data_IF_499145375030
#
_entry.id   IF_499145375030
#
_cell.length_a   1.000
_cell.length_b   1.000
_cell.length_c   1.000
_cell.angle_alpha   90.00
_cell.angle_beta   90.00
_cell.angle_gamma   90.00
#
_symmetry.space_group_name_H-M   'P 1'
#
loop_
_entity.id
_entity.type
_entity.pdbx_description
1 polymer ?
#
# COMPACT_ATOMS: atom_id res chain seq x y z
N UNK A 1 33.74 -8.08 14.34
CA UNK A 1 32.31 -8.87 13.62
C UNK A 1 32.46 -10.18 12.79
N UNK A 2 31.80 -11.61 13.33
CA UNK A 2 32.31 -12.65 12.07
C UNK A 2 30.98 -13.28 12.27
N UNK A 3 30.19 -13.45 11.20
CA UNK A 3 29.28 -14.64 11.41
C UNK A 3 28.84 -15.39 10.05
N UNK A 4 28.56 -16.31 10.24
CA UNK A 4 27.78 -17.30 8.96
C UNK A 4 26.43 -17.67 9.09
N UNK A 5 25.65 -17.17 7.91
CA UNK A 5 24.46 -17.17 7.52
C UNK A 5 24.05 -18.34 6.34
N UNK A 6 22.78 -18.65 6.68
CA UNK A 6 22.36 -19.56 5.52
C UNK A 6 21.70 -18.46 4.51
N UNK A 7 22.30 -18.52 3.50
CA UNK A 7 21.99 -17.66 2.03
C UNK A 7 21.09 -17.40 1.96
N UNK A 8 19.48 -17.84 1.80
CA UNK A 8 17.86 -17.97 1.32
C UNK A 8 17.97 -17.25 1.91
N UNK A 9 18.05 -17.29 3.82
CA UNK A 9 17.27 -16.33 4.60
C UNK A 9 17.70 -15.02 4.60
N UNK A 10 19.35 -15.06 4.79
CA UNK A 10 20.09 -13.57 4.57
C UNK A 10 19.34 -12.90 3.22
N UNK A 11 19.32 -13.70 2.12
CA UNK A 11 18.83 -12.96 1.11
C UNK A 11 17.41 -12.41 1.33
N UNK A 12 16.50 -13.21 1.77
CA UNK A 12 15.25 -12.97 1.79
C UNK A 12 14.89 -11.66 2.98
N UNK A 13 15.94 -11.31 3.79
CA UNK A 13 15.44 -10.63 5.30
C UNK A 13 16.31 -9.08 4.10
N UNK A 14 17.21 -9.00 3.66
CA UNK A 14 17.60 -8.24 3.23
C UNK A 14 16.95 -7.62 1.92
N UNK A 15 16.46 -8.29 1.03
CA UNK A 15 15.56 -7.75 0.35
C UNK A 15 13.88 -7.42 1.27
N UNK A 16 14.13 -7.63 2.05
CA UNK A 16 12.51 -7.13 3.46
C UNK A 16 13.55 -5.56 3.67
N UNK A 17 14.30 -5.36 4.09
CA UNK A 17 14.83 -4.10 4.63
C UNK A 17 15.38 -2.87 3.34
N UNK A 18 15.47 -3.86 2.61
CA UNK A 18 15.93 -2.89 1.59
C UNK A 18 14.69 -2.36 0.86
N UNK A 19 13.44 -2.66 0.93
CA UNK A 19 12.06 -1.87 0.42
C UNK A 19 12.50 -0.64 1.20
N UNK A 20 12.45 -0.31 2.61
CA UNK A 20 12.72 0.87 3.41
C UNK A 20 13.81 1.77 2.87
N UNK A 21 14.92 1.18 2.03
CA UNK A 21 15.67 2.18 2.00
C UNK A 21 15.14 2.96 0.68
N UNK A 22 16.12 4.68 0.76
CA UNK A 22 15.25 5.17 -0.62
C UNK A 22 16.92 5.75 -0.74
N UNK A 23 17.44 5.74 -2.66
CA UNK A 23 18.18 6.30 -2.86
C UNK A 23 18.80 7.88 -2.83
N UNK A 24 17.03 8.34 -2.84
CA UNK A 24 16.71 9.84 -2.00
C UNK A 24 16.75 10.05 -0.86
N UNK A 25 18.14 10.95 0.11
CA UNK A 25 17.69 11.10 1.30
C UNK A 25 18.82 11.92 1.13
N UNK A 26 18.36 12.91 2.66
CA UNK A 26 18.98 13.73 3.17
C UNK A 26 20.27 13.37 4.02
N UNK A 27 20.14 12.25 5.07
CA UNK A 27 20.69 11.53 5.62
C UNK A 27 21.73 10.69 5.30
N UNK A 28 22.74 10.82 4.97
CA UNK A 28 23.40 9.86 3.93
C UNK A 28 23.56 8.39 4.62
N UNK A 29 23.80 7.84 5.77
CA UNK A 29 24.11 6.70 6.04
C UNK A 29 22.73 6.01 5.93
N UNK A 30 21.63 6.51 5.60
CA UNK A 30 20.18 5.97 5.29
C UNK A 30 20.25 5.48 3.84
N UNK A 31 21.36 5.50 2.89
CA UNK A 31 21.48 4.96 1.87
C UNK A 31 22.48 3.29 2.43
N UNK A 32 22.65 3.12 3.63
CA UNK A 32 22.98 1.79 3.93
C UNK A 32 21.85 0.91 4.82
N UNK A 33 22.16 -0.98 4.70
CA UNK A 33 21.59 -1.61 5.90
C UNK A 33 22.43 -1.37 6.86
N UNK A 34 21.66 -1.34 8.26
CA UNK A 34 22.51 -1.69 9.37
C UNK A 34 22.46 -3.20 9.83
N UNK A 35 23.42 -3.92 9.98
CA UNK A 35 23.34 -4.82 10.27
C UNK A 35 24.16 -5.19 11.95
N UNK A 36 23.26 -5.82 12.86
CA UNK A 36 23.62 -6.60 14.22
C UNK A 36 24.08 -7.59 13.87
N UNK A 37 25.18 -8.59 14.50
CA UNK A 37 25.75 -9.70 14.95
C UNK A 37 25.09 -9.87 16.27
N UNK A 38 24.26 -10.46 17.10
CA UNK A 38 24.64 -10.79 18.96
C UNK A 38 24.26 -12.28 19.04
N UNK A 39 24.25 -12.75 20.60
CA UNK A 39 24.40 -14.02 20.64
C UNK A 39 23.34 -14.71 20.48
N UNK A 40 22.12 -14.05 19.86
CA UNK A 40 20.91 -14.81 19.55
C UNK A 40 20.54 -14.93 18.26
N UNK A 41 21.14 -14.21 17.03
CA UNK A 41 20.93 -13.76 15.98
C UNK A 41 21.85 -12.66 15.17
N UNK A 42 21.29 -12.43 14.09
CA UNK A 42 21.30 -11.26 12.85
C UNK A 42 20.11 -10.31 12.90
N UNK A 43 20.55 -9.16 13.21
CA UNK A 43 19.10 -7.90 12.72
C UNK A 43 19.60 -7.32 11.87
N UNK A 44 18.61 -6.97 10.59
CA UNK A 44 18.71 -6.19 9.64
C UNK A 44 18.12 -5.15 9.62
N UNK A 45 18.52 -3.35 9.29
CA UNK A 45 17.79 -2.34 9.60
C UNK A 45 17.92 -1.86 8.36
N UNK A 46 16.24 -1.44 7.52
CA UNK A 46 16.66 -0.47 6.77
C UNK A 46 15.52 1.02 7.15
N UNK A 47 16.12 2.14 6.49
CA UNK A 47 15.13 3.20 6.25
C UNK A 47 15.49 4.47 5.91
N UNK A 48 14.24 5.17 5.87
CA UNK A 48 13.75 6.28 4.77
C UNK A 48 13.89 7.61 5.61
N UNK A 49 14.00 7.50 6.98
CA UNK A 49 13.52 8.07 7.93
C UNK A 49 12.07 8.10 7.81
N UNK A 50 10.47 7.93 6.81
CA UNK A 50 9.48 7.92 7.00
C UNK A 50 8.93 6.63 6.92
N UNK A 51 9.68 5.63 6.69
CA UNK A 51 9.32 3.83 6.99
C UNK A 51 10.67 3.33 7.50
N UNK A 52 10.70 2.43 8.27
CA UNK A 52 11.75 2.26 8.49
C UNK A 52 11.42 0.26 8.76
N UNK A 53 11.96 -0.87 8.55
CA UNK A 53 12.06 -2.28 8.14
C UNK A 53 13.18 -2.57 9.25
N UNK A 54 12.48 -3.53 10.38
CA UNK A 54 13.97 -4.09 11.04
C UNK A 54 13.17 -5.83 10.72
N UNK A 55 14.76 -6.36 10.46
CA UNK A 55 13.93 -8.24 10.37
C UNK A 55 15.32 -8.65 11.36
N UNK A 56 14.94 -9.81 11.67
CA UNK A 56 15.45 -10.94 12.73
C UNK A 56 15.59 -11.92 12.19
N UNK A 57 16.97 -12.66 12.06
CA UNK A 57 17.17 -14.08 11.56
C UNK A 57 17.75 -14.85 12.95
N UNK A 58 17.47 -15.55 13.09
CA UNK A 58 17.52 -16.37 14.69
C UNK A 58 18.57 -17.17 14.74
N UNK A 59 19.38 -17.51 15.01
CA UNK A 59 20.83 -18.63 15.16
C UNK A 59 20.04 -19.97 14.91
N UNK A 60 18.74 -20.76 15.41
CA UNK A 60 18.46 -21.53 15.46
C UNK A 60 17.03 -21.22 15.58
N UNK A 61 15.98 -21.93 14.20
CA UNK A 61 14.66 -22.26 14.53
C UNK A 61 13.65 -23.39 13.86
N UNK A 62 13.18 -24.10 14.38
CA UNK A 62 12.52 -25.54 13.86
C UNK A 62 13.45 -25.98 13.73
N UNK A 63 14.24 -26.80 14.22
CA UNK A 63 15.96 -27.54 13.98
C UNK A 63 16.33 -27.56 13.11
N UNK A 64 16.43 -25.93 12.70
CA UNK A 64 17.12 -25.81 11.66
C UNK A 64 18.51 -24.46 12.08
N UNK A 65 19.57 -24.60 11.84
CA UNK A 65 20.85 -23.66 12.66
C UNK A 65 20.73 -22.67 10.89
N UNK A 66 20.59 -22.02 11.34
CA UNK A 66 20.42 -20.10 10.10
C UNK A 66 21.31 -19.66 10.56
N UNK A 67 22.18 -19.48 11.46
CA UNK A 67 23.02 -18.08 11.95
C UNK A 67 23.95 -18.86 12.84
N UNK A 68 25.23 -18.83 12.25
CA UNK A 68 26.18 -19.00 13.67
C UNK A 68 27.17 -17.85 13.75
N UNK A 69 26.98 -17.10 14.87
CA UNK A 69 28.01 -15.82 15.06
C UNK A 69 29.31 -16.54 16.05
N UNK A 70 30.23 -15.84 15.38
CA UNK A 70 31.92 -16.32 16.34
C UNK A 70 31.67 -14.82 16.78
N UNK A 71 31.65 -13.74 16.44
CA UNK A 71 32.13 -12.40 16.88
C UNK A 71 30.80 -11.67 16.76
N UNK A 72 30.53 -11.34 17.82
CA UNK A 72 29.13 -10.21 17.98
C UNK A 72 30.20 -8.63 17.19
N UNK A 73 28.55 -7.94 17.30
CA UNK A 73 28.76 -6.50 16.47
C UNK A 73 28.25 -5.83 15.41
N UNK A 74 28.34 -5.35 14.82
CA UNK A 74 27.22 -4.42 14.03
C UNK A 74 28.16 -3.36 12.61
N UNK A 75 27.65 -3.39 11.44
CA UNK A 75 28.37 -2.66 10.63
C UNK A 75 27.36 -1.56 10.03
N UNK A 76 27.46 -0.83 9.07
CA UNK A 76 26.17 -0.47 8.15
C UNK A 76 27.13 -0.68 6.87
N UNK A 77 26.29 -1.15 5.59
CA UNK A 77 26.80 -1.41 4.27
C UNK A 77 25.85 -1.15 3.45
N UNK A 78 26.54 -0.04 2.27
CA UNK A 78 25.82 0.79 0.98
C UNK A 78 24.64 -0.41 0.71
N UNK A 79 23.50 0.06 0.59
CA UNK A 79 22.15 -1.10 0.36
C UNK A 79 21.80 -1.92 -1.02
N UNK A 80 22.03 -0.72 -1.59
CA UNK A 80 21.98 -0.91 -3.44
C UNK A 80 23.12 -1.92 -3.60
N UNK A 81 24.31 -1.87 -3.04
CA UNK A 81 25.30 -2.96 -3.71
C UNK A 81 24.96 -3.98 -2.93
N UNK A 82 25.07 -3.78 -1.38
CA UNK A 82 25.09 -5.02 -0.77
C UNK A 82 23.64 -6.08 -1.01
N UNK A 83 22.48 -6.15 -1.18
CA UNK A 83 21.32 -6.55 -1.76
C UNK A 83 21.56 -7.22 -3.37
N UNK A 84 22.33 -6.45 -4.09
CA UNK A 84 22.30 -7.01 -5.00
C UNK A 84 23.50 -7.98 -4.81
N UNK A 85 24.23 -7.92 -4.53
CA UNK A 85 25.56 -8.96 -4.02
C UNK A 85 25.57 -9.97 -3.35
N UNK A 86 24.54 -10.04 -2.32
CA UNK A 86 23.53 -11.10 -1.76
C UNK A 86 22.89 -12.30 -2.64
N UNK A 87 22.10 -11.40 -3.02
CA UNK A 87 21.24 -12.51 -4.84
C UNK A 87 21.92 -13.08 -5.12
N UNK A 88 23.95 -12.66 -5.97
CA UNK A 88 24.30 -13.22 -6.49
C UNK A 88 24.97 -14.35 -5.97
N UNK A 89 25.33 -14.22 -4.99
CA UNK A 89 26.36 -15.44 -4.29
C UNK A 89 26.02 -16.83 -4.54
N UNK A 90 27.03 -17.40 -4.32
CA UNK A 90 26.31 -18.62 -4.80
C UNK A 90 26.54 -19.81 -3.70
N UNK A 91 26.27 -20.70 -3.16
CA UNK A 91 26.43 -22.10 -2.31
C UNK A 91 25.03 -21.74 -1.23
N UNK A 92 25.16 -22.32 0.17
CA UNK A 92 24.16 -22.44 0.81
C UNK A 92 24.43 -21.48 2.31
N UNK A 93 25.74 -20.90 2.33
CA UNK A 93 26.26 -20.06 3.55
C UNK A 93 26.71 -18.94 3.40
N UNK A 94 26.63 -17.65 3.50
CA UNK A 94 27.16 -16.74 3.41
C UNK A 94 28.25 -16.11 4.71
N UNK A 95 29.57 -16.04 4.80
CA UNK A 95 30.23 -15.46 5.55
C UNK A 95 30.19 -14.10 5.29
N UNK A 96 30.46 -13.40 6.66
CA UNK A 96 30.46 -11.63 7.01
C UNK A 96 31.37 -11.52 7.78
N UNK A 97 32.75 -10.83 7.58
CA UNK A 97 33.69 -10.80 8.33
C UNK A 97 33.95 -9.47 8.41
N UNK A 98 33.62 -8.50 9.53
CA UNK A 98 34.19 -6.95 9.74
C UNK A 98 35.35 -6.99 10.56
N UNK A 99 36.45 -6.32 9.76
CA UNK A 99 37.77 -6.22 10.00
C UNK A 99 38.12 -4.31 10.65
N UNK A 100 39.11 -4.19 10.21
CA UNK A 100 39.59 -2.64 11.40
C UNK A 100 39.02 -1.68 9.92
N UNK A 101 38.99 -0.49 10.31
CA UNK A 101 38.03 0.50 9.67
C UNK A 101 37.28 -0.15 8.79
N UNK A 102 36.51 -0.90 9.54
CA UNK A 102 34.89 -1.14 9.25
C UNK A 102 35.13 -1.75 7.44
N UNK A 103 36.22 -2.26 7.30
CA UNK A 103 36.48 -3.41 6.12
C UNK A 103 35.54 -4.39 5.95
N UNK A 104 34.97 -4.88 5.41
CA UNK A 104 33.36 -6.06 5.32
C UNK A 104 34.22 -7.02 4.01
N UNK A 105 34.45 -8.10 5.08
CA UNK A 105 34.45 -9.12 3.87
C UNK A 105 33.07 -10.03 3.84
N UNK A 106 32.50 -10.04 2.57
CA UNK A 106 31.31 -11.47 2.13
C UNK A 106 32.06 -12.25 1.57
N UNK A 107 31.82 -13.89 1.95
CA UNK A 107 32.33 -14.63 1.00
C UNK A 107 31.22 -15.73 1.04
N UNK A 108 30.96 -16.56 0.21
CA UNK A 108 30.37 -17.29 -0.31
C UNK A 108 30.76 -18.88 -1.35
N UNK A 109 31.57 -19.69 -1.46
CA UNK A 109 31.97 -20.29 -2.18
C UNK A 109 33.69 -19.84 -2.59
N UNK A 110 33.60 -19.81 -3.66
CA UNK A 110 35.14 -19.42 -4.16
C UNK A 110 35.02 -17.44 -4.09
N UNK A 111 33.27 -17.14 -4.09
CA UNK A 111 33.48 -15.90 -4.11
C UNK A 111 34.03 -14.79 -3.12
N UNK A 112 35.00 -13.64 -3.10
CA UNK A 112 35.03 -12.78 -2.10
C UNK A 112 34.52 -11.35 -2.94
N UNK A 113 33.91 -10.78 -1.81
CA UNK A 113 33.49 -9.10 -2.10
C UNK A 113 34.44 -8.73 -0.56
N UNK A 114 34.99 -7.60 -0.96
CA UNK A 114 35.15 -6.42 0.18
C UNK A 114 34.33 -5.48 0.05
N UNK A 115 33.86 -4.84 0.92
CA UNK A 115 32.68 -3.46 0.88
C UNK A 115 33.69 -2.76 1.88
N UNK A 116 33.26 -1.40 1.94
CA UNK A 116 34.01 -0.27 2.91
C UNK A 116 32.84 -0.08 3.51
N UNK A 117 32.40 -0.41 4.93
CA UNK A 117 31.57 -0.49 5.37
C UNK A 117 31.44 1.31 6.02
N UNK A 118 30.18 2.14 7.06
CA UNK A 118 30.23 2.67 7.96
C UNK A 118 30.03 2.16 9.40
N UNK A 119 30.07 3.19 9.82
CA UNK A 119 30.14 3.74 11.19
C UNK A 119 28.85 2.78 11.77
N UNK A 120 28.12 1.92 12.48
CA UNK A 120 27.08 1.68 13.42
C UNK A 120 26.04 2.70 13.89
N UNK A 121 27.45 3.32 14.38
CA UNK A 121 26.70 4.03 15.83
C UNK A 121 26.01 5.70 15.31
N UNK A 122 26.37 5.92 14.13
CA UNK A 122 25.77 7.21 13.24
C UNK A 122 24.65 6.51 12.61
N UNK A 123 24.10 5.52 12.82
CA UNK A 123 22.77 4.89 12.24
C UNK A 123 21.73 5.55 13.24
N UNK A 124 20.62 5.71 12.42
CA UNK A 124 19.51 5.94 13.66
C UNK A 124 18.81 5.13 14.40
N UNK A 125 18.29 5.54 15.73
CA UNK A 125 17.56 4.38 16.49
C UNK A 125 16.29 4.26 15.67
N UNK A 126 15.94 3.24 16.52
CA UNK A 126 14.31 2.82 15.90
C UNK A 126 13.68 3.50 17.25
N UNK A 127 12.40 3.78 17.39
CA UNK A 127 11.57 4.24 17.98
C UNK A 127 10.83 2.98 19.11
N UNK A 128 10.97 2.77 20.02
CA UNK A 128 10.58 2.53 20.56
C UNK A 128 8.96 2.57 21.63
N UNK A 129 7.70 1.80 20.62
CA UNK A 129 6.53 2.15 20.95
C UNK A 129 6.00 1.02 22.65
N UNK A 130 4.91 1.99 23.46
CA UNK A 130 4.59 1.52 24.37
C UNK A 130 3.44 0.32 23.61
N UNK A 131 2.95 -0.97 24.35
CA UNK A 131 2.14 -1.59 24.08
C UNK A 131 0.70 -1.16 24.43
N UNK A 132 0.17 0.10 23.91
CA UNK A 132 -1.06 0.52 25.03
C UNK A 132 -2.17 0.69 24.19
N UNK A 133 -2.21 0.86 22.39
CA UNK A 133 -3.05 0.33 21.47
C UNK A 133 -2.45 -0.38 20.44
N UNK A 134 -2.55 -1.42 20.57
CA UNK A 134 -2.82 -2.72 20.00
C UNK A 134 -3.91 -2.97 19.53
N UNK A 135 -3.90 -4.13 18.69
CA UNK A 135 -4.78 -5.07 17.41
C UNK A 135 -4.02 -6.12 16.43
N UNK A 136 -5.06 -6.81 16.40
CA UNK A 136 -4.89 -7.87 15.20
C UNK A 136 -5.74 -7.80 14.23
N UNK A 137 -5.16 -7.82 12.60
CA UNK A 137 -5.57 -8.62 12.14
C UNK A 137 -5.35 -10.11 11.07
N UNK A 138 -6.11 -10.10 10.44
CA UNK A 138 -5.39 -11.08 9.07
C UNK A 138 -4.93 -10.57 8.26
N UNK A 139 -3.62 -10.92 7.88
CA UNK A 139 -2.87 -10.05 6.53
C UNK A 139 -3.32 -9.87 5.53
N UNK A 140 -4.22 -11.09 5.00
CA UNK A 140 -5.47 -11.04 3.57
C UNK A 140 -5.72 -9.87 3.60
N UNK A 141 -6.74 -10.02 5.13
CA UNK A 141 -7.59 -8.57 5.39
C UNK A 141 -7.11 -7.31 5.18
N UNK A 142 -5.87 -7.01 5.75
CA UNK A 142 -4.84 -5.57 5.95
C UNK A 142 -4.45 -5.94 4.27
N UNK A 143 -4.17 -6.60 3.10
CA UNK A 143 -3.71 -6.59 2.08
C UNK A 143 -4.67 -5.72 1.24
N UNK A 144 -6.02 -6.84 1.27
CA UNK A 144 -7.26 -5.63 0.80
C UNK A 144 -7.58 -4.71 0.87
N UNK A 145 -7.75 -4.27 2.39
CA UNK A 145 -8.24 -2.66 2.80
C UNK A 145 -7.19 -1.80 2.04
N UNK A 146 -5.43 -2.39 2.24
CA UNK A 146 -4.92 -1.07 1.61
C UNK A 146 -5.05 -1.25 0.21
N UNK A 147 -5.09 -2.29 -0.58
CA UNK A 147 -5.13 -1.93 -1.90
C UNK A 147 -7.05 -1.81 -2.58
N UNK A 148 -7.54 -1.68 -1.57
CA UNK A 148 -9.19 -1.11 -2.44
C UNK A 148 -8.96 0.25 -1.46
N UNK A 149 -8.03 0.55 -1.03
CA UNK A 149 -8.04 2.18 -0.87
C UNK A 149 -6.55 3.43 -0.88
N UNK A 150 -5.70 2.98 -1.08
CA UNK A 150 -4.76 3.88 -1.23
C UNK A 150 -4.25 4.20 -2.84
N UNK A 151 -4.87 3.78 -3.35
CA UNK A 151 -4.76 4.55 -4.96
C UNK A 151 -5.39 5.59 -5.25
N UNK A 152 -6.29 5.83 -4.49
CA UNK A 152 -7.14 7.28 -4.20
C UNK A 152 -6.86 8.44 -3.36
N UNK A 153 -5.23 8.41 -2.60
CA UNK A 153 -4.97 9.07 -2.01
C UNK A 153 -4.24 10.49 -2.73
N UNK A 154 -3.98 11.55 -2.63
CA UNK A 154 -3.66 13.02 -3.17
C UNK A 154 -2.19 12.24 -3.93
N UNK A 155 -2.23 12.39 -5.01
CA UNK A 155 -0.30 12.85 -5.44
C UNK A 155 0.19 14.44 -4.67
N UNK A 156 -0.77 15.16 -4.96
CA UNK A 156 -0.26 16.42 -4.35
C UNK A 156 0.32 16.64 -3.11
N UNK A 157 1.43 17.41 -2.15
CA UNK A 157 1.75 17.30 -0.90
C UNK A 157 1.30 18.59 -0.49
N UNK A 158 0.35 19.59 -1.36
CA UNK A 158 -0.38 20.81 -0.76
C UNK A 158 -1.06 20.92 0.33
N UNK A 159 -1.83 19.54 0.12
CA UNK A 159 -2.09 18.71 1.44
C UNK A 159 -1.71 17.19 2.25
N UNK A 160 -0.99 17.52 3.13
CA UNK A 160 -0.11 16.58 3.18
C UNK A 160 -1.04 15.45 3.76
N UNK A 161 -1.73 15.61 4.49
CA UNK A 161 -3.02 14.89 5.31
C UNK A 161 -3.96 13.96 4.11
N UNK A 162 -4.06 14.07 2.89
CA UNK A 162 -4.50 13.60 1.71
C UNK A 162 -3.70 12.78 0.93
N UNK A 163 -2.57 12.72 1.41
CA UNK A 163 -1.65 11.64 0.62
C UNK A 163 -1.52 10.59 1.39
N UNK A 164 -2.57 10.55 2.69
CA UNK A 164 -2.80 9.38 3.45
C UNK A 164 -3.88 8.26 3.55
N UNK A 165 -4.04 7.55 3.82
CA UNK A 165 -5.71 6.79 4.17
C UNK A 165 -5.61 7.22 5.66
N UNK A 166 -6.86 7.60 5.92
CA UNK A 166 -7.32 7.84 7.29
C UNK A 166 -7.83 6.01 7.72
N UNK A 167 -7.86 5.72 9.10
CA UNK A 167 -7.65 5.06 9.85
C UNK A 167 -9.16 4.84 10.54
N UNK A 168 -9.84 4.72 11.40
CA UNK A 168 -11.00 5.12 12.07
C UNK A 168 -11.64 4.21 12.54
N UNK A 169 -11.81 3.71 13.78
CA UNK A 169 -12.71 2.84 14.00
C UNK A 169 -13.82 3.09 15.56
N UNK A 170 -14.93 2.32 14.72
CA UNK A 170 -16.35 2.78 15.00
C UNK A 170 -17.36 1.61 14.88
N UNK A 171 -18.17 1.40 16.12
CA UNK A 171 -18.97 0.12 16.41
C UNK A 171 -18.73 -1.06 15.65
N UNK A 172 -17.58 -1.55 16.33
CA UNK A 172 -16.33 -2.51 15.56
C UNK A 172 -16.42 -2.88 14.29
N UNK A 173 -16.07 -1.77 13.95
CA UNK A 173 -15.83 -1.63 12.50
C UNK A 173 -15.04 -1.01 12.17
N UNK A 174 -13.74 -1.42 11.38
CA UNK A 174 -12.48 -0.73 11.04
C UNK A 174 -12.59 -0.02 9.33
N UNK A 175 -12.41 1.33 9.75
CA UNK A 175 -12.96 1.58 8.38
C UNK A 175 -11.18 3.11 7.82
N UNK A 176 -11.54 2.05 6.54
CA UNK A 176 -10.29 2.70 6.11
C UNK A 176 -10.59 4.34 4.91
N UNK A 177 -10.25 5.00 4.61
CA UNK A 177 -10.56 6.25 3.75
C UNK A 177 -9.71 7.13 3.58
N UNK A 178 -10.02 7.01 1.98
CA UNK A 178 -8.35 7.62 1.12
C UNK A 178 -9.24 8.50 0.12
N UNK A 179 -8.70 9.32 -0.17
CA UNK A 179 -9.45 10.58 -1.00
C UNK A 179 -8.39 11.85 -1.71
N UNK A 180 -8.91 12.17 -2.65
CA UNK A 180 -7.95 12.96 -3.65
C UNK A 180 -8.84 14.30 -3.88
N UNK A 181 -9.86 15.03 -2.78
CA UNK A 181 -10.46 16.03 -3.47
C UNK A 181 -11.44 15.82 -4.64
N UNK A 182 -11.43 14.85 -5.37
CA UNK A 182 -12.02 14.15 -6.90
C UNK A 182 -12.50 12.96 -6.91
N UNK A 183 -12.15 12.06 -5.90
CA UNK A 183 -12.65 10.78 -6.07
C UNK A 183 -12.67 10.58 -4.20
N UNK A 184 -13.13 8.91 -3.82
CA UNK A 184 -12.89 8.67 -2.43
C UNK A 184 -13.29 7.16 -2.71
N UNK A 185 -12.46 6.25 -2.29
CA UNK A 185 -12.34 4.79 -1.67
C UNK A 185 -12.18 5.02 -0.09
N UNK A 186 -13.58 3.81 0.18
CA UNK A 186 -14.02 3.99 1.79
C UNK A 186 -14.14 2.37 2.06
N UNK A 187 -12.79 1.17 2.74
CA UNK A 187 -12.96 0.23 3.05
C UNK A 187 -13.48 0.08 4.12
N UNK A 188 -14.93 -1.07 4.76
CA UNK A 188 -14.79 -1.37 6.23
C UNK A 188 -14.23 -2.66 6.50
N UNK A 189 -13.90 -2.63 7.65
CA UNK A 189 -13.70 -4.46 7.97
C UNK A 189 -14.50 -4.78 9.53
N UNK A 190 -15.40 -5.70 9.58
CA UNK A 190 -15.40 -6.58 10.79
C UNK A 190 -14.27 -6.73 11.72
N UNK A 191 -14.20 -5.97 13.25
CA UNK A 191 -13.36 -6.62 14.34
C UNK A 191 -14.18 -7.93 14.60
N UNK A 192 -12.86 -8.44 15.25
CA UNK A 192 -13.72 -10.07 15.56
C UNK A 192 -14.61 -9.67 17.18
N UNK A 193 -15.52 -10.07 17.26
CA UNK A 193 -16.01 -9.93 18.37
C UNK A 193 -15.41 -10.24 20.11
N UNK A 194 -15.46 -9.73 20.55
CA UNK A 194 -14.70 -9.70 21.78
C UNK A 194 -13.07 -9.20 21.91
N UNK A 195 -12.76 -8.87 21.05
CA UNK A 195 -11.35 -8.23 20.61
C UNK A 195 -11.52 -6.73 21.33
N UNK A 196 -10.34 -6.27 22.00
CA UNK A 196 -10.35 -4.85 22.38
C UNK A 196 -10.43 -3.97 21.43
N UNK A 197 -11.51 -3.30 20.63
CA UNK A 197 -11.33 -2.64 19.49
C UNK A 197 -11.23 -1.46 19.76
N UNK A 198 -9.74 -1.44 18.78
CA UNK A 198 -9.30 -0.06 19.06
C UNK A 198 -9.48 1.10 19.04
N UNK A 199 -9.82 2.10 20.10
CA UNK A 199 -10.88 3.62 19.72
C UNK A 199 -9.81 4.58 18.20
N UNK A 200 -9.89 4.76 17.51
CA UNK A 200 -8.84 5.31 16.78
C UNK A 200 -10.06 6.31 15.84
N UNK A 201 -9.38 7.58 15.96
CA UNK A 201 -10.73 8.44 15.97
C UNK A 201 -9.94 9.38 14.21
N UNK A 202 -8.57 8.87 13.93
CA UNK A 202 -7.74 10.28 13.14
C UNK A 202 -6.62 9.38 13.08
N UNK A 203 -6.44 8.44 12.36
CA UNK A 203 -4.86 7.68 12.22
C UNK A 203 -4.29 7.79 10.54
N UNK A 204 -3.62 8.93 10.52
CA UNK A 204 -3.61 9.10 8.31
C UNK A 204 -2.19 8.14 8.56
N UNK A 205 -2.44 7.05 7.93
CA UNK A 205 -0.74 6.53 7.02
C UNK A 205 -1.03 6.81 6.25
N UNK A 206 0.75 7.13 5.77
CA UNK A 206 0.91 7.56 4.78
C UNK A 206 0.68 6.37 3.24
N UNK A 207 0.49 7.00 2.25
CA UNK A 207 -0.09 5.52 1.46
C UNK A 207 1.71 5.33 0.45
N UNK A 208 2.33 5.82 0.52
CA UNK A 208 3.29 5.13 -0.01
C UNK A 208 3.91 4.39 0.89
N UNK A 209 3.72 4.33 2.44
CA UNK A 209 3.97 3.21 3.50
C UNK A 209 3.25 2.41 3.49
N UNK A 210 2.14 2.46 3.52
CA UNK A 210 1.00 1.51 3.13
C UNK A 210 1.42 0.42 1.89
N UNK A 211 1.57 0.93 0.52
CA UNK A 211 2.54 0.06 -0.63
C UNK A 211 3.29 -0.73 -0.19
N UNK A 212 4.14 -0.28 0.65
CA UNK A 212 5.67 -1.09 0.86
C UNK A 212 5.11 -2.05 1.85
N UNK A 213 4.21 -1.79 2.76
CA UNK A 213 3.77 -2.79 3.57
C UNK A 213 3.04 -3.69 2.89
N UNK A 214 2.23 -3.56 2.01
CA UNK A 214 1.29 -4.22 1.24
C UNK A 214 2.09 -5.68 0.56
N UNK A 215 3.48 -5.51 0.31
CA UNK A 215 4.46 -5.95 -0.59
C UNK A 215 5.08 -6.93 0.54
N UNK A 216 4.62 -6.79 1.43
CA UNK A 216 5.10 -7.79 2.99
C UNK A 216 4.35 -8.56 2.93
N UNK A 217 3.29 -8.45 2.88
CA UNK A 217 1.92 -9.19 3.65
C UNK A 217 1.26 -10.32 3.09
N UNK A 218 1.53 -11.72 3.11
CA UNK A 218 0.89 -12.77 2.70
C UNK A 218 -0.55 -12.41 1.93
N UNK A 219 -0.93 -13.41 1.42
CA UNK A 219 -2.08 -13.95 0.91
C UNK A 219 -3.11 -14.77 1.74
N UNK A 220 -2.13 -15.37 3.19
CA UNK A 220 -3.14 -16.17 4.07
C UNK A 220 -3.42 -15.45 5.21
N UNK A 221 -4.40 -16.25 6.05
CA UNK A 221 -5.17 -15.46 7.33
C UNK A 221 -4.21 -15.18 8.57
N UNK A 222 -2.70 -15.29 8.64
CA UNK A 222 -2.38 -15.28 9.33
C UNK A 222 -2.25 -13.73 10.25
N UNK A 223 -1.87 -14.08 10.84
CA UNK A 223 -1.75 -12.41 11.79
C UNK A 223 -0.45 -11.10 12.06
N UNK A 224 -1.12 -10.15 11.83
CA UNK A 224 -0.23 -8.66 11.95
C UNK A 224 -0.69 -7.99 13.06
N UNK A 225 -0.22 -7.83 14.00
CA UNK A 225 0.24 -6.99 14.90
C UNK A 225 0.29 -5.60 14.56
N UNK A 226 -0.96 -4.85 15.31
CA UNK A 226 -0.59 -3.35 14.83
C UNK A 226 -0.76 -2.55 15.75
N UNK A 227 0.35 -1.90 15.79
CA UNK A 227 0.50 -0.71 17.40
C UNK A 227 0.14 0.60 16.90
N UNK A 228 -0.38 1.31 17.19
CA UNK A 228 -0.42 3.01 17.18
C UNK A 228 -0.35 3.24 18.14
N UNK A 229 0.99 4.60 17.90
CA UNK A 229 0.98 5.88 19.00
C UNK A 229 0.71 7.20 18.47
N UNK A 230 0.58 8.50 19.10
CA UNK A 230 0.41 9.54 18.29
C UNK A 230 0.90 10.17 16.88
N UNK A 231 2.04 9.70 17.00
CA UNK A 231 3.03 9.74 15.61
C UNK A 231 3.56 8.81 15.04
N UNK A 232 3.08 7.46 15.26
CA UNK A 232 4.21 6.42 14.51
C UNK A 232 2.80 5.43 14.46
N UNK A 233 3.25 4.52 13.57
CA UNK A 233 2.18 2.94 13.21
C UNK A 233 3.22 1.97 13.17
N UNK A 234 3.34 0.92 13.88
CA UNK A 234 4.19 -0.38 13.63
C UNK A 234 3.25 -1.17 13.19
N UNK A 235 3.69 -2.39 12.32
CA UNK A 235 3.00 -3.51 12.28
C UNK A 235 4.12 -4.80 12.34
N UNK A 236 3.70 -5.87 13.57
CA UNK A 236 4.83 -6.80 13.75
C UNK A 236 4.34 -7.76 13.24
N UNK A 237 5.28 -8.72 12.77
CA UNK A 237 4.96 -9.96 12.17
C UNK A 237 5.79 -11.13 12.90
N UNK A 238 6.19 -12.40 13.13
CA UNK A 238 6.92 -13.23 13.78
C UNK A 238 8.39 -12.63 13.69
N UNK A 239 9.10 -12.33 12.53
CA UNK A 239 10.59 -11.82 12.55
C UNK A 239 10.67 -10.74 11.78
N UNK A 240 9.78 -9.63 11.21
CA UNK A 240 9.49 -8.33 10.77
C UNK A 240 8.91 -7.18 11.71
N UNK A 241 9.78 -5.90 11.80
CA UNK A 241 8.66 -4.97 12.24
C UNK A 241 8.89 -3.98 11.22
N UNK A 242 7.72 -3.57 10.56
CA UNK A 242 7.56 -2.93 9.95
C UNK A 242 6.86 -0.96 10.69
N UNK A 243 7.52 -0.61 10.46
CA UNK A 243 7.65 1.73 11.25
C UNK A 243 7.00 2.49 10.29
N UNK A 244 5.69 3.18 10.44
CA UNK A 244 5.58 4.13 9.71
C UNK A 244 5.19 5.63 10.35
N UNK A 245 5.88 6.54 9.93
CA UNK A 245 5.65 7.95 10.60
C UNK A 245 3.42 8.04 10.10
N UNK A 246 3.22 8.85 11.26
CA UNK A 246 1.66 8.92 10.55
C UNK A 246 1.77 10.37 10.43
N UNK A 247 0.88 10.95 9.77
CA UNK A 247 1.12 12.11 9.02
C UNK A 247 -0.14 13.31 9.92
N UNK A 248 0.57 14.11 10.62
CA UNK A 248 -0.12 15.14 11.19
C UNK A 248 -1.60 15.87 10.60
N UNK A 249 -2.59 16.19 11.39
CA UNK A 249 -3.38 17.15 10.73
C UNK A 249 -4.73 16.22 11.43
N UNK A 250 -6.11 16.77 10.75
CA UNK A 250 -7.06 16.41 10.53
C UNK A 250 -7.62 15.80 9.80
N UNK A 251 -8.14 14.76 9.71
CA UNK A 251 -8.78 14.18 8.24
C UNK A 251 -10.34 15.06 8.09
N UNK A 252 -10.20 15.37 6.96
CA UNK A 252 -11.71 16.07 6.48
C UNK A 252 -12.87 14.62 6.64
N UNK A 253 -13.93 15.36 7.36
CA UNK A 253 -15.37 14.37 7.16
C UNK A 253 -15.79 14.00 6.08
N UNK A 254 -15.72 13.02 5.23
CA UNK A 254 -16.34 12.48 4.42
C UNK A 254 -17.70 11.71 4.27
N UNK A 255 -18.04 11.37 5.90
CA UNK A 255 -19.08 10.69 5.53
C UNK A 255 -20.69 11.89 4.85
N UNK A 256 -20.37 13.09 4.90
CA UNK A 256 -21.02 14.04 4.35
C UNK A 256 -20.80 14.45 2.87
N UNK A 257 -20.06 13.52 2.12
CA UNK A 257 -19.89 13.60 0.66
C UNK A 257 -20.39 12.73 0.12
N UNK A 258 -21.27 11.19 0.90
CA UNK A 258 -21.73 10.16 0.33
C UNK A 258 -22.92 10.69 -0.08
N UNK A 259 -23.72 10.43 -1.07
CA UNK A 259 -25.24 10.75 -1.05
C UNK A 259 -25.43 9.91 -0.73
N UNK A 260 -27.00 10.12 -0.07
CA UNK A 260 -27.86 9.04 0.42
C UNK A 260 -29.16 9.02 -0.51
N UNK A 261 -29.57 9.95 -1.71
CA UNK A 261 -30.34 9.65 -2.32
C UNK A 261 -29.49 9.09 -3.96
N UNK A 262 -30.98 9.02 -4.78
CA UNK A 262 -30.81 8.35 -5.86
C UNK A 262 -31.33 8.67 -7.23
N UNK A 263 -30.67 9.28 -8.19
CA UNK A 263 -32.00 9.74 -8.79
C UNK A 263 -31.99 8.90 -10.31
N UNK A 264 -30.73 8.01 -10.52
CA UNK A 264 -30.41 7.29 -11.39
C UNK A 264 -29.77 6.12 -10.65
N UNK A 265 -30.52 4.68 -11.08
CA UNK A 265 -29.48 3.88 -10.71
C UNK A 265 -28.93 2.90 -11.73
N UNK A 266 -27.65 1.63 -11.69
CA UNK A 266 -27.41 1.39 -13.29
C UNK A 266 -26.71 0.11 -12.44
N UNK A 267 -27.35 -1.07 -12.69
CA UNK A 267 -26.26 -2.20 -12.35
C UNK A 267 -25.82 -3.11 -13.64
N UNK A 268 -24.67 -3.44 -13.76
CA UNK A 268 -23.73 -4.03 -14.76
C UNK A 268 -22.36 -4.34 -14.41
N UNK A 269 -22.17 -5.22 -15.19
CA UNK A 269 -20.75 -5.89 -15.01
C UNK A 269 -19.56 -5.41 -14.69
N UNK A 270 -18.59 -5.53 -13.70
CA UNK A 270 -18.01 -4.92 -13.66
C UNK A 270 -16.73 -4.85 -14.58
N UNK A 271 -16.36 -6.03 -15.36
CA UNK A 271 -15.38 -6.15 -16.13
C UNK A 271 -16.03 -6.05 -17.42
N UNK A 272 -17.02 -5.47 -17.68
CA UNK A 272 -17.44 -4.96 -19.35
C UNK A 272 -17.47 -3.81 -18.91
N UNK A 273 -17.43 -2.54 -17.78
CA UNK A 273 -17.63 -1.29 -18.06
C UNK A 273 -16.21 -1.41 -17.72
N UNK A 274 -15.54 -2.11 -17.00
CA UNK A 274 -13.85 -1.83 -16.96
C UNK A 274 -13.41 -1.77 -18.64
N UNK A 275 -13.41 -2.89 -19.08
CA UNK A 275 -13.08 -2.98 -21.00
C UNK A 275 -13.30 -1.92 -21.16
N UNK A 276 -14.43 -1.54 -21.23
CA UNK A 276 -15.05 -0.50 -22.09
C UNK A 276 -14.63 0.83 -21.67
N UNK A 277 -14.40 0.79 -20.73
CA UNK A 277 -13.60 2.19 -19.95
C UNK A 277 -12.23 2.39 -20.54
N UNK A 278 -11.27 1.28 -20.68
CA UNK A 278 -10.24 0.84 -21.00
C UNK A 278 -10.06 1.25 -22.68
N UNK A 279 -10.99 1.02 -23.24
CA UNK A 279 -11.15 1.09 -24.84
C UNK A 279 -11.19 2.83 -24.77
N UNK A 280 -12.38 3.44 -23.87
CA UNK A 280 -12.58 4.59 -24.17
C UNK A 280 -11.23 5.67 -23.81
N UNK A 281 -10.63 5.42 -22.88
CA UNK A 281 -9.28 6.18 -22.88
C UNK A 281 -8.06 6.11 -23.51
N UNK A 282 -8.37 4.78 -24.54
CA UNK A 282 -7.28 5.03 -25.63
C UNK A 282 -7.20 6.74 -26.34
N UNK A 283 -8.18 7.07 -26.64
CA UNK A 283 -8.74 8.76 -27.26
C UNK A 283 -8.20 9.67 -26.29
N UNK A 284 -8.83 9.70 -25.01
CA UNK A 284 -8.69 10.53 -24.18
C UNK A 284 -7.42 10.90 -23.44
N UNK A 285 -6.46 10.28 -23.45
CA UNK A 285 -5.12 10.48 -22.96
C UNK A 285 -4.27 11.78 -22.99
N UNK A 286 -4.16 11.95 -24.69
CA UNK A 286 -3.88 12.98 -24.94
C UNK A 286 -4.26 14.74 -24.86
N UNK A 287 -5.70 14.15 -24.07
CA UNK A 287 -6.22 15.54 -23.61
C UNK A 287 -6.00 16.09 -22.14
N UNK A 288 -4.94 15.15 -21.67
CA UNK A 288 -4.86 15.14 -20.10
C UNK A 288 -5.67 15.30 -19.07
N UNK A 289 -6.73 15.14 -19.78
CA UNK A 289 -7.94 15.14 -18.78
C UNK A 289 -8.86 13.66 -18.62
N UNK A 290 -8.68 12.77 -19.43
CA UNK A 290 -8.85 11.69 -19.27
C UNK A 290 -11.05 11.59 -19.51
N UNK A 291 -11.13 12.61 -20.25
CA UNK A 291 -12.88 12.84 -19.70
C UNK A 291 -13.56 11.41 -20.69
N UNK A 292 -14.94 11.04 -19.94
CA UNK A 292 -15.72 9.71 -20.64
C UNK A 292 -16.85 10.49 -20.47
N UNK A 293 -17.68 10.14 -21.19
CA UNK A 293 -19.10 10.68 -21.37
C UNK A 293 -19.69 9.26 -21.49
N UNK A 294 -21.08 8.98 -19.94
CA UNK A 294 -22.14 8.02 -20.30
C UNK A 294 -23.12 8.69 -20.38
N UNK A 295 -24.35 7.70 -21.48
CA UNK A 295 -25.93 8.31 -21.09
C UNK A 295 -26.09 7.24 -21.03
N UNK A 296 -27.57 7.15 -20.33
CA UNK A 296 -28.44 6.18 -20.47
C UNK A 296 -29.38 6.08 -21.78
N UNK A 297 -29.48 4.97 -22.38
CA UNK A 297 -29.93 4.16 -23.51
C UNK A 297 -31.30 3.98 -22.96
N UNK A 298 -32.42 4.60 -23.09
CA UNK A 298 -34.19 3.63 -23.07
C UNK A 298 -34.52 2.20 -23.53
N UNK A 299 -33.05 1.77 -23.77
CA UNK A 299 -33.62 0.53 -24.00
C UNK A 299 -32.68 -0.87 -23.04
N UNK A 300 -32.34 -0.36 -21.80
CA UNK A 300 -31.75 -1.13 -21.12
C UNK A 300 -30.19 -0.90 -21.36
N UNK A 301 -29.37 -0.23 -22.12
CA UNK A 301 -27.96 0.01 -22.08
C UNK A 301 -27.75 1.12 -21.61
N UNK A 302 -26.37 1.39 -21.67
CA UNK A 302 -25.70 2.87 -21.60
C UNK A 302 -24.24 2.98 -21.99
N UNK A 303 -24.38 4.23 -23.20
CA UNK A 303 -23.95 4.51 -23.84
C UNK A 303 -22.49 5.05 -23.24
N UNK A 304 -21.11 4.65 -23.76
CA UNK A 304 -19.77 5.15 -23.14
C UNK A 304 -19.34 5.95 -24.52
N UNK A 305 -19.11 7.18 -24.60
CA UNK A 305 -18.13 7.78 -25.90
C UNK A 305 -17.29 9.11 -25.07
N UNK A 306 -16.40 8.76 -25.66
CA UNK A 306 -14.97 9.59 -25.98
C UNK A 306 -14.62 10.30 -27.05
N UNK A 307 -14.30 11.31 -27.28
CA UNK A 307 -14.05 12.38 -28.05
C UNK A 307 -12.63 12.96 -27.94
N UNK A 308 -12.34 12.91 -28.91
CA UNK A 308 -10.53 13.87 -29.39
C UNK A 308 -10.92 14.38 -30.48
N UNK A 309 -10.85 16.07 -30.49
CA UNK A 309 -10.57 16.67 -31.71
C UNK A 309 -9.66 16.55 -32.90
N UNK A 310 -8.65 15.79 -32.03
CA UNK A 310 -7.22 15.79 -33.15
C UNK A 310 -7.17 14.54 -33.61
N UNK A 311 -7.90 13.32 -32.94
CA UNK A 311 -7.71 11.76 -33.68
C UNK A 311 -8.88 11.22 -33.90
N UNK A 312 -9.79 11.51 -32.96
CA UNK A 312 -11.71 10.96 -33.71
C UNK A 312 -12.61 10.80 -32.15
N UNK A 313 -13.71 9.56 -32.54
CA UNK A 313 -14.24 9.18 -31.13
C UNK A 313 -14.38 8.00 -31.34
N UNK A 314 -14.63 7.60 -29.82
CA UNK A 314 -15.32 6.07 -30.37
C UNK A 314 -16.81 6.05 -29.36
N UNK A 315 -17.64 5.40 -29.59
CA UNK A 315 -18.83 5.25 -28.58
C UNK A 315 -18.84 3.95 -28.80
N UNK A 316 -19.19 3.22 -27.40
CA UNK A 316 -19.81 1.82 -27.30
C UNK A 316 -20.78 1.42 -25.89
N UNK A 317 -21.81 0.53 -26.62
CA UNK A 317 -22.76 0.47 -26.05
C UNK A 317 -22.56 -0.80 -25.20
N UNK A 318 -23.21 -0.55 -23.47
CA UNK A 318 -22.63 -1.30 -22.78
C UNK A 318 -24.36 -2.32 -22.52
N UNK A 319 -24.56 -3.57 -22.39
CA UNK A 319 -26.16 -3.88 -22.05
C UNK A 319 -25.88 -3.84 -20.06
N UNK A 320 -27.07 -3.58 -19.51
CA UNK A 320 -26.72 -2.94 -18.31
C UNK A 320 -28.15 -4.64 -17.40
N UNK A 321 -27.68 -4.48 -16.69
CA UNK A 321 -28.75 -5.72 -15.94
C UNK A 321 -30.01 -4.92 -15.45
N UNK A 322 -30.11 -3.99 -14.83
CA UNK A 322 -30.68 -3.12 -14.68
C UNK A 322 -30.20 -1.52 -15.05
N UNK A 323 -31.69 -0.79 -15.10
CA UNK A 323 -31.51 0.59 -15.21
C UNK A 323 -32.59 1.20 -14.82
N UNK A 324 -32.80 2.11 -13.77
CA UNK A 324 -33.87 2.47 -12.65
C UNK A 324 -33.55 3.92 -12.67
N UNK A 325 -34.67 5.26 -13.00
CA UNK A 325 -35.11 6.23 -12.55
C UNK A 325 -35.03 6.99 -13.85
N UNK A 326 -34.09 8.12 -13.48
CA UNK A 326 -33.71 9.63 -14.42
C UNK A 326 -33.42 9.32 -15.65
N UNK A 327 -33.51 9.52 -16.95
CA UNK A 327 -32.31 9.80 -18.16
C UNK A 327 -31.09 10.31 -17.41
N UNK A 328 -30.06 9.50 -17.67
CA UNK A 328 -29.01 10.59 -16.98
C UNK A 328 -27.78 10.94 -18.33
N UNK A 329 -27.33 12.24 -18.65
CA UNK A 329 -26.06 12.03 -19.64
C UNK A 329 -24.43 12.65 -18.49
N UNK A 330 -23.55 11.82 -18.30
CA UNK A 330 -22.90 12.59 -17.06
C UNK A 330 -21.00 12.42 -17.41
N UNK A 331 -20.37 13.74 -17.68
CA UNK A 331 -18.92 13.47 -18.05
C UNK A 331 -18.09 12.97 -16.75
N UNK A 332 -17.17 12.33 -16.52
CA UNK A 332 -16.34 12.16 -15.51
C UNK A 332 -14.52 12.03 -16.21
N UNK A 333 -13.80 11.40 -15.03
CA UNK A 333 -12.33 11.19 -15.56
C UNK A 333 -12.87 9.50 -15.17
N UNK A 334 -12.53 9.44 -16.82
CA UNK A 334 -12.17 7.53 -16.62
C UNK A 334 -11.30 6.81 -16.18
N UNK A 335 -10.12 7.37 -15.72
CA UNK A 335 -9.16 6.59 -14.94
C UNK A 335 -9.31 6.57 -13.45
N UNK A 336 -9.86 7.72 -12.74
CA UNK A 336 -10.57 6.97 -11.47
C UNK A 336 -11.72 5.95 -11.46
N UNK A 337 -12.60 5.85 -12.08
CA UNK A 337 -13.23 5.23 -11.99
C UNK A 337 -12.54 3.85 -12.85
N UNK A 338 -11.93 3.67 -13.60
CA UNK A 338 -10.93 2.55 -14.11
C UNK A 338 -10.10 1.73 -12.65
N UNK A 339 -9.54 2.94 -11.78
CA UNK A 339 -8.50 2.28 -10.88
C UNK A 339 -9.56 2.04 -9.75
N UNK A 340 -10.88 1.84 -9.39
CA UNK A 340 -11.12 1.47 -8.71
C UNK A 340 -12.17 0.53 -9.24
N UNK A 341 -12.61 0.47 -10.25
CA UNK A 341 -12.99 -1.49 -10.88
C UNK A 341 -11.95 -2.28 -11.13
N UNK A 342 -10.44 -1.77 -10.76
CA UNK A 342 -9.81 -2.67 -10.65
C UNK A 342 -9.49 -3.40 -9.26
N UNK A 343 -10.23 -3.20 -8.28
CA UNK A 343 -9.93 -3.34 -6.99
C UNK A 343 -11.27 -4.17 -6.34
N UNK A 344 -12.06 -3.95 -7.32
CA UNK A 344 -13.37 -4.88 -7.12
C UNK A 344 -13.27 -5.85 -7.56
N UNK A 345 -13.66 -6.88 -6.75
CA UNK A 345 -13.57 -8.43 -7.59
C UNK A 345 -15.12 -9.09 -7.69
N UNK A 346 -15.94 -8.44 -7.42
CA UNK A 346 -17.47 -8.53 -7.61
C UNK A 346 -17.60 -8.75 -9.37
N UNK A 347 -18.52 -9.60 -9.65
CA UNK A 347 -19.02 -9.65 -10.70
C UNK A 347 -19.53 -8.70 -11.15
N UNK A 348 -20.23 -7.71 -10.62
CA UNK A 348 -21.54 -6.68 -10.39
C UNK A 348 -20.85 -5.63 -9.91
N UNK A 349 -21.26 -4.47 -10.03
CA UNK A 349 -21.59 -3.07 -9.41
C UNK A 349 -22.65 -2.60 -9.99
N UNK A 350 -23.02 -2.23 -8.63
CA UNK A 350 -24.11 -0.93 -8.80
C UNK A 350 -23.98 0.63 -8.62
N UNK A 351 -24.47 1.58 -9.86
CA UNK A 351 -23.99 2.60 -9.64
C UNK A 351 -25.45 3.72 -9.52
N UNK A 352 -24.65 4.97 -8.41
CA UNK A 352 -25.66 5.42 -7.81
C UNK A 352 -25.80 7.10 -7.96
N UNK A 353 -26.33 7.51 -9.08
CA UNK A 353 -26.60 9.33 -9.62
C UNK A 353 -27.49 9.23 -9.26
N UNK A 354 -26.75 11.11 -8.66
CA UNK A 354 -28.09 12.09 -8.22
C UNK A 354 -28.00 13.10 -9.07
N UNK A 355 -27.97 13.01 -10.14
CA UNK A 355 -27.31 14.24 -11.49
C UNK A 355 -26.57 14.52 -12.31
N UNK A 356 -26.31 14.95 -13.28
CA UNK A 356 -25.48 15.01 -14.11
C UNK A 356 -23.90 15.87 -13.47
N UNK A 357 -24.50 16.63 -12.61
CA UNK A 357 -23.28 17.64 -11.82
C UNK A 357 -22.96 17.28 -10.56
N UNK A 358 -23.61 16.47 -9.70
CA UNK A 358 -23.19 15.84 -8.44
C UNK A 358 -22.47 14.73 -8.22
N UNK A 359 -21.72 14.40 -7.22
CA UNK A 359 -21.45 13.14 -7.03
C UNK A 359 -21.77 11.56 -7.47
N UNK A 360 -21.74 10.77 -7.84
CA UNK A 360 -22.39 9.55 -7.96
C UNK A 360 -21.02 8.83 -7.37
N UNK A 361 -21.79 7.04 -7.04
CA UNK A 361 -21.15 6.26 -5.90
C UNK A 361 -20.96 4.92 -6.72
N UNK A 362 -20.30 4.07 -7.11
CA UNK A 362 -20.34 2.92 -7.11
C UNK A 362 -20.35 1.59 -6.05
N UNK A 363 -20.60 0.71 -6.06
CA UNK A 363 -20.77 -0.37 -4.80
C UNK A 363 -20.76 -1.67 -5.86
N UNK A 364 -19.81 -2.66 -5.36
CA UNK A 364 -20.56 -4.37 -5.46
C UNK A 364 -22.06 -4.21 -4.74
N UNK A 365 -22.05 -5.67 -5.67
CA UNK A 365 -24.02 -5.96 -5.96
C UNK A 365 -24.53 -6.98 -4.44
N UNK A 366 -22.47 -7.69 -4.42
CA UNK A 366 -22.52 -8.45 -3.70
C UNK A 366 -22.41 -8.90 -1.54
N UNK A 367 -22.25 -7.26 -1.58
CA UNK A 367 -21.81 -6.82 -0.10
C UNK A 367 -21.42 -5.24 0.10
N UNK A 368 -21.47 -4.84 1.34
CA UNK A 368 -21.86 -3.33 1.76
C UNK A 368 -20.12 -2.66 1.72
N UNK A 369 -19.09 -3.92 2.05
CA UNK A 369 -18.15 -3.13 2.39
C UNK A 369 -17.05 -2.26 2.04
N UNK A 370 -17.84 -2.26 1.04
CA UNK A 370 -17.01 -0.75 -0.04
C UNK A 370 -17.56 -0.12 -0.39
N UNK A 371 -16.70 1.36 -0.90
CA UNK A 371 -17.91 2.48 -1.90
C UNK A 371 -16.47 3.07 -2.41
N UNK A 372 -16.93 3.53 -3.65
CA UNK A 372 -15.92 4.47 -4.22
C UNK A 372 -16.97 5.70 -4.76
N UNK A 373 -16.51 6.65 -4.39
CA UNK A 373 -17.20 7.65 -4.62
C UNK A 373 -16.20 8.59 -5.80
N UNK A 374 -17.00 9.53 -7.11
CA UNK A 374 -16.17 9.99 -7.80
C UNK A 374 -17.09 11.73 -8.56
N UNK A 375 -16.44 12.47 -8.30
CA UNK A 375 -16.75 14.05 -8.84
C UNK A 375 -16.89 14.12 -10.42
N UNK A 376 -17.74 14.49 -10.74
CA UNK A 376 -18.40 14.40 -11.91
C UNK A 376 -17.46 15.69 -13.05
N UNK A 377 -17.04 15.77 -14.72
CA UNK A 377 -16.29 16.87 -15.29
C UNK A 377 -17.48 17.16 -15.44
N UNK A 378 -17.45 18.76 -15.60
CA UNK A 378 -18.30 19.72 -16.10
C UNK A 378 -17.77 19.96 -17.56
N UNK A 379 -18.92 19.14 -18.34
CA UNK A 379 -18.68 19.48 -19.67
C UNK A 379 -19.43 20.57 -20.41
N UNK A 380 -19.34 21.85 -21.37
CA UNK A 380 -20.12 22.99 -22.02
C UNK A 380 -20.89 22.24 -23.05
#
# INVERSE_FOLDING_TARGET
MHFTVDRDQFVQHVQNVNKAVSSRTTIPILTGIKIVAAADGVTLTGSDSDISIETFIPTEENDNQYVQVQEQGSIVLQARFFAEIVKKLPGEEIEVVVQDQFATTIRSGSVVFNLNGLDPEEYPRLPKLDDTNMFHLPQSLLKDMIRQTVFAVSAQETRPVLTGVNLESENGELICTATDSHRLALRKANLEAGSDAPDLSNIVIPGKSLNELSRLLSDDDATVEIIITETQVMFRFPHLLFYSRLLDGKYPVTKNMIPSETKTGVELSTKELLQSLDRALLLSRETKNNVINLKTLGDGRVEINSVSSEIGKVTENIDCDKIDGEELRISFNGKNITDALKVIDSEKIHIQFTGAMSPFVVRPTDHDQMLHLFSPVRTY
#
